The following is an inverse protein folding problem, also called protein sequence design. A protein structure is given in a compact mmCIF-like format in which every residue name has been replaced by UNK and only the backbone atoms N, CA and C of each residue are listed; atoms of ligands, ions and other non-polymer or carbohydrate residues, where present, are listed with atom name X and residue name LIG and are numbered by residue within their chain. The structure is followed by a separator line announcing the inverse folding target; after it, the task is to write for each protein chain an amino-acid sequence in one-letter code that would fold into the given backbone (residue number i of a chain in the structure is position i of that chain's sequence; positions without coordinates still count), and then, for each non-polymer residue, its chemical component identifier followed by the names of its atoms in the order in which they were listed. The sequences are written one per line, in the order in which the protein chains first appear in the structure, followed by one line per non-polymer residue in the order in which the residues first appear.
data_IF_082602860351
#
_entry.id   IF_082602860351
#
_cell.length_a   1.000
_cell.length_b   1.000
_cell.length_c   1.000
_cell.angle_alpha   90.00
_cell.angle_beta   90.00
_cell.angle_gamma   90.00
#
_symmetry.space_group_name_H-M   'P 1'
#
loop_
_entity.id
_entity.type
_entity.pdbx_description
1 polymer ?
#
# COMPACT_ATOMS: atom_id res chain seq x y z
N UNK A 1 -3.33 12.41 51.72
CA UNK A 1 -3.07 13.63 51.14
C UNK A 1 -2.45 13.25 50.09
N UNK A 2 -1.22 12.68 49.99
CA UNK A 2 -0.60 11.56 48.72
C UNK A 2 -1.55 10.80 47.60
N UNK A 3 -2.31 9.81 48.71
CA UNK A 3 -2.67 9.00 47.55
C UNK A 3 -4.02 9.68 46.89
N UNK A 4 -4.25 10.84 47.39
CA UNK A 4 -5.33 11.24 46.86
C UNK A 4 -5.66 12.00 45.10
N UNK A 5 -4.28 12.70 44.90
CA UNK A 5 -3.43 13.56 43.83
C UNK A 5 -3.12 11.89 43.17
N UNK A 6 -2.38 11.27 43.50
CA UNK A 6 -2.60 9.45 42.87
C UNK A 6 -3.29 9.15 41.68
N UNK A 7 -4.67 9.25 42.62
CA UNK A 7 -6.03 8.45 42.13
C UNK A 7 -7.00 9.58 41.00
N UNK A 8 -6.63 10.95 41.21
CA UNK A 8 -7.42 11.54 40.59
C UNK A 8 -6.62 12.17 39.42
N UNK A 9 -5.49 12.08 39.19
CA UNK A 9 -4.12 11.57 38.04
C UNK A 9 -4.21 10.87 37.28
N UNK A 10 -4.95 9.54 37.62
CA UNK A 10 -5.43 8.34 36.97
C UNK A 10 -6.31 8.34 36.12
N UNK A 11 -7.55 9.01 37.00
CA UNK A 11 -8.88 9.56 36.41
C UNK A 11 -8.87 10.65 35.10
N UNK A 12 -7.75 11.38 35.36
CA UNK A 12 -7.79 12.56 34.32
C UNK A 12 -7.00 11.68 32.69
N UNK A 13 -6.20 10.03 32.67
CA UNK A 13 -6.17 9.62 31.78
C UNK A 13 -6.84 9.01 30.88
N UNK A 14 -7.63 8.22 31.79
CA UNK A 14 -9.50 7.60 31.08
C UNK A 14 -10.17 8.57 29.85
N UNK A 15 -10.31 9.51 29.86
CA UNK A 15 -10.93 10.54 29.45
C UNK A 15 -10.77 10.45 27.51
N UNK A 16 -9.11 10.46 27.47
CA UNK A 16 -8.73 10.81 25.98
C UNK A 16 -8.49 9.57 25.17
N UNK A 17 -8.89 8.35 25.78
CA UNK A 17 -9.58 7.25 24.99
C UNK A 17 -10.84 7.43 24.28
N UNK A 18 -11.43 8.69 23.82
CA UNK A 18 -12.62 9.02 22.79
C UNK A 18 -12.38 8.09 21.75
N UNK A 19 -13.02 7.08 21.02
CA UNK A 19 -13.27 6.93 19.83
C UNK A 19 -14.04 7.31 19.37
N UNK A 20 -13.85 8.47 18.26
CA UNK A 20 -15.09 8.90 17.44
C UNK A 20 -15.65 8.32 16.40
N UNK A 21 -16.60 8.49 15.86
CA UNK A 21 -17.08 8.25 14.46
C UNK A 21 -15.87 8.48 13.38
N UNK A 22 -15.53 7.36 12.64
CA UNK A 22 -14.44 8.24 11.62
C UNK A 22 -15.65 8.09 10.45
N UNK A 23 -15.20 9.16 9.47
CA UNK A 23 -15.84 9.13 8.40
C UNK A 23 -15.53 8.98 7.13
N UNK A 24 -16.12 7.70 6.83
CA UNK A 24 -15.56 6.43 5.69
C UNK A 24 -14.85 7.30 4.06
N UNK A 25 -15.51 8.79 3.91
CA UNK A 25 -15.35 9.79 2.82
C UNK A 25 -13.87 10.12 3.10
N UNK A 26 -13.28 10.69 4.13
CA UNK A 26 -11.69 10.76 4.60
C UNK A 26 -10.92 9.64 4.40
N UNK A 27 -11.48 7.88 4.43
CA UNK A 27 -10.44 7.08 4.43
C UNK A 27 -10.48 6.71 2.72
N UNK A 28 -8.86 6.57 2.09
CA UNK A 28 -9.01 6.02 0.69
C UNK A 28 -8.00 4.63 0.77
N UNK A 29 -8.05 3.59 -0.07
CA UNK A 29 -7.40 3.34 0.17
C UNK A 29 -5.60 3.64 -1.30
N UNK A 30 -4.70 3.81 -0.17
CA UNK A 30 -3.09 3.89 -1.22
C UNK A 30 -2.69 2.97 -1.78
N UNK A 31 -2.80 1.73 -1.90
CA UNK A 31 -1.83 0.72 -1.84
C UNK A 31 -2.51 -0.70 -1.46
N UNK A 32 -2.15 -1.60 -2.33
CA UNK A 32 -2.38 -3.28 -1.93
C UNK A 32 -1.27 -3.89 -2.94
N UNK A 33 -0.41 -4.95 -1.83
CA UNK A 33 0.23 -5.54 -2.74
C UNK A 33 -0.26 -6.79 -1.95
N UNK A 34 0.00 -7.65 -3.36
CA UNK A 34 -0.29 -9.06 -2.86
C UNK A 34 1.00 -10.20 -3.49
N UNK A 35 1.39 -10.62 -2.35
CA UNK A 35 2.21 -12.08 -2.34
C UNK A 35 2.17 -13.28 -2.57
N UNK A 36 1.79 -14.43 -3.65
CA UNK A 36 1.21 -14.74 -4.49
C UNK A 36 2.46 -16.06 -3.73
N UNK A 37 3.51 -16.17 -3.51
CA UNK A 37 4.78 -16.89 -3.16
C UNK A 37 4.63 -17.00 -1.43
N UNK A 38 4.64 -15.99 -0.63
CA UNK A 38 4.06 -15.96 0.80
C UNK A 38 2.65 -16.29 1.22
N UNK A 39 1.55 -15.75 -0.07
CA UNK A 39 0.25 -16.01 0.75
C UNK A 39 -0.35 -14.88 1.49
N UNK A 40 -0.14 -13.63 1.12
CA UNK A 40 -0.46 -12.46 1.83
C UNK A 40 -0.79 -11.49 1.50
N UNK A 41 -1.81 -10.79 1.62
CA UNK A 41 -2.30 -9.24 1.01
C UNK A 41 -1.69 -8.50 2.49
N UNK A 42 -1.25 -7.23 1.52
CA UNK A 42 -1.15 -5.94 2.42
C UNK A 42 -1.95 -5.20 2.17
N UNK A 43 -2.80 -4.11 2.67
CA UNK A 43 -3.80 -3.27 2.38
C UNK A 43 -3.24 -1.71 3.43
N UNK A 44 -2.52 -0.67 2.28
CA UNK A 44 -2.66 0.52 3.06
C UNK A 44 -3.51 1.32 2.74
N UNK A 45 -4.12 1.70 4.24
CA UNK A 45 -5.57 2.33 4.34
C UNK A 45 -4.95 3.87 4.99
N UNK A 46 -5.27 4.67 4.06
CA UNK A 46 -4.97 6.22 4.61
C UNK A 46 -6.13 7.03 5.20
N UNK A 47 -5.93 7.22 5.86
CA UNK A 47 -7.11 7.94 7.18
C UNK A 47 -6.67 9.15 7.00
N UNK A 48 -8.10 10.27 7.05
CA UNK A 48 -7.35 11.36 6.38
C UNK A 48 -8.24 12.29 7.62
N UNK A 49 -8.99 12.05 8.51
CA UNK A 49 -9.56 12.29 9.62
C UNK A 49 -8.60 12.87 11.06
N UNK A 50 -9.52 13.95 11.33
CA UNK A 50 -8.52 14.05 12.75
C UNK A 50 -9.27 12.96 13.93
N UNK A 51 -9.92 11.78 13.58
CA UNK A 51 -10.18 10.76 14.89
C UNK A 51 -9.11 9.43 14.58
N UNK A 52 -8.76 9.19 15.51
CA UNK A 52 -8.08 8.06 15.60
C UNK A 52 -9.08 6.60 15.24
N UNK A 53 -9.04 5.93 14.81
CA UNK A 53 -9.81 4.13 15.02
C UNK A 53 -8.50 3.20 15.57
N UNK A 54 -9.12 2.60 16.57
CA UNK A 54 -8.67 1.73 17.26
C UNK A 54 -9.15 0.18 16.95
N UNK A 55 -8.61 -1.10 16.88
CA UNK A 55 -9.19 -2.43 16.24
C UNK A 55 -9.92 -2.03 14.84
N UNK A 56 -9.39 -1.15 13.84
CA UNK A 56 -10.05 -1.50 12.85
C UNK A 56 -9.54 -2.80 12.10
N UNK A 57 -10.50 -3.35 11.28
CA UNK A 57 -9.64 -4.13 10.17
C UNK A 57 -10.61 -4.63 9.04
N UNK A 58 -9.70 -5.06 8.12
CA UNK A 58 -10.44 -5.18 6.91
C UNK A 58 -10.80 -6.28 7.11
N UNK A 59 -12.29 -6.59 6.78
CA UNK A 59 -13.46 -7.48 6.67
C UNK A 59 -13.74 -8.74 5.78
N UNK A 60 -13.67 -8.35 4.73
CA UNK A 60 -13.25 -9.00 3.23
C UNK A 60 -12.97 -8.27 1.93
N UNK A 61 -12.44 -8.41 0.83
CA UNK A 61 -12.25 -7.90 0.02
C UNK A 61 -12.87 -8.67 -1.57
N UNK A 62 -13.54 -7.84 -2.08
CA UNK A 62 -14.24 -8.71 -3.38
C UNK A 62 -13.56 -7.94 -4.80
N UNK A 63 -13.42 -8.81 -5.50
CA UNK A 63 -13.16 -8.24 -6.75
C UNK A 63 -14.16 -8.22 -7.61
N UNK A 64 -13.83 -7.38 -8.94
CA UNK A 64 -15.17 -6.92 -9.49
C UNK A 64 -15.86 -7.85 -10.46
N UNK A 65 -15.48 -9.10 -10.46
CA UNK A 65 -16.58 -10.41 -10.77
C UNK A 65 -17.30 -10.90 -9.38
N UNK A 66 -16.97 -10.70 -8.65
CA UNK A 66 -17.95 -10.53 -6.99
C UNK A 66 -17.61 -12.04 -6.22
N UNK A 67 -15.96 -12.28 -6.61
CA UNK A 67 -15.19 -13.34 -6.00
C UNK A 67 -14.59 -12.81 -4.93
N UNK A 68 -14.73 -12.99 -3.52
CA UNK A 68 -14.00 -13.17 -2.20
C UNK A 68 -12.64 -13.15 -2.69
N UNK A 69 -11.50 -12.14 -2.44
CA UNK A 69 -9.68 -12.66 -2.45
C UNK A 69 -9.51 -12.93 -1.20
N UNK A 70 -10.15 -12.43 -0.25
CA UNK A 70 -9.04 -12.57 1.12
C UNK A 70 -10.84 -12.33 2.63
N UNK A 71 -10.32 -12.77 3.52
CA UNK A 71 -11.23 -12.59 4.35
C UNK A 71 -10.49 -12.14 6.22
N UNK A 72 -10.95 -10.97 6.99
CA UNK A 72 -9.92 -10.22 7.77
C UNK A 72 -10.52 -11.02 8.60
N UNK A 73 -9.84 -10.80 10.12
CA UNK A 73 -10.43 -10.69 11.75
C UNK A 73 -9.70 -9.53 12.16
N UNK A 74 -10.62 -9.37 13.00
CA UNK A 74 -9.66 -7.80 13.85
C UNK A 74 -8.37 -8.71 14.76
N UNK A 75 -7.87 -7.37 14.64
CA UNK A 75 -6.19 -7.62 15.09
C UNK A 75 -5.84 -6.29 16.11
N UNK A 76 -4.77 -6.43 16.56
CA UNK A 76 -4.07 -4.80 16.72
C UNK A 76 -3.58 -4.01 15.89
N UNK A 77 -4.51 -3.82 15.02
CA UNK A 77 -4.54 -2.55 14.00
C UNK A 77 -5.13 -1.06 14.67
N UNK A 78 -4.27 -0.44 14.16
CA UNK A 78 -4.84 0.93 14.20
C UNK A 78 -4.89 2.11 13.30
N UNK A 79 -6.12 2.94 12.81
CA UNK A 79 -6.17 3.92 11.77
C UNK A 79 -5.82 5.12 12.29
N UNK A 80 -4.73 5.09 12.46
CA UNK A 80 -4.13 7.16 12.93
C UNK A 80 -5.04 8.07 12.30
N UNK A 81 -4.93 9.28 13.01
CA UNK A 81 -5.38 10.17 12.14
C UNK A 81 -4.86 10.76 11.38
N UNK A 82 -5.39 11.59 9.89
CA UNK A 82 -4.05 11.99 9.29
C UNK A 82 -2.60 11.25 8.77
N UNK A 83 -2.52 10.08 8.77
CA UNK A 83 -2.05 8.74 8.63
C UNK A 83 -1.92 7.56 7.96
N UNK A 84 -1.33 7.32 7.23
CA UNK A 84 -1.67 5.51 6.76
C UNK A 84 -0.97 4.83 7.49
N UNK A 85 -1.59 3.52 7.79
CA UNK A 85 -1.88 2.02 8.22
C UNK A 85 -1.91 1.17 7.36
N UNK A 86 -1.08 -0.15 7.90
CA UNK A 86 -0.93 -1.29 6.95
C UNK A 86 -1.64 -2.48 7.30
N UNK A 87 -2.44 -3.06 6.74
CA UNK A 87 -3.40 -4.27 7.04
C UNK A 87 -2.98 -5.18 6.33
N UNK A 88 -2.60 -6.43 7.16
CA UNK A 88 -1.79 -7.46 6.84
C UNK A 88 -2.65 -8.59 7.05
N UNK A 89 -3.05 -9.58 6.17
CA UNK A 89 -3.58 -10.78 5.83
C UNK A 89 -2.64 -11.87 5.16
N UNK A 90 -3.48 -13.22 5.50
CA UNK A 90 -3.04 -14.52 4.87
C UNK A 90 -4.02 -14.70 3.54
N UNK A 91 -3.81 -15.03 2.64
CA UNK A 91 -4.97 -15.69 1.50
C UNK A 91 -4.19 -17.17 1.30
N UNK A 92 -5.28 -17.66 1.00
CA UNK A 92 -5.57 -19.31 0.82
C UNK A 92 -4.87 -19.97 -0.60
N UNK A 93 -4.39 -18.88 -1.59
CA UNK A 93 -4.02 -19.68 -2.28
C UNK A 93 -3.56 -18.47 -3.42
N UNK A 94 -2.16 -18.73 -4.75
CA UNK A 94 -2.20 -17.87 -5.39
C UNK A 94 -3.79 -17.08 -5.75
N UNK A 95 -3.45 -15.99 -6.15
CA UNK A 95 -4.64 -14.75 -6.68
C UNK A 95 -3.86 -13.93 -7.93
N UNK A 96 -4.95 -13.64 -8.47
CA UNK A 96 -4.79 -12.63 -9.75
C UNK A 96 -6.39 -11.97 -9.89
N UNK A 97 -6.45 -10.78 -8.71
CA UNK A 97 -7.38 -9.68 -8.72
C UNK A 97 -8.20 -9.54 -9.85
N UNK A 98 -9.34 -9.02 -10.10
CA UNK A 98 -10.51 -8.06 -10.91
C UNK A 98 -10.45 -6.64 -10.59
N UNK A 99 -9.64 -5.97 -11.22
CA UNK A 99 -10.11 -4.81 -10.62
C UNK A 99 -11.39 -4.09 -11.53
N UNK A 100 -11.81 -2.55 -10.78
CA UNK A 100 -11.68 -2.33 -9.46
C UNK A 100 -12.01 -3.57 -8.47
N UNK A 101 -10.79 -3.77 -7.06
CA UNK A 101 -11.88 -4.27 -5.80
C UNK A 101 -11.91 -3.45 -5.04
N UNK A 102 -13.35 -3.92 -4.31
CA UNK A 102 -13.84 -3.15 -3.04
C UNK A 102 -13.39 -4.06 -1.93
N UNK A 103 -12.94 -3.14 -0.38
CA UNK A 103 -12.59 -3.28 0.49
C UNK A 103 -13.55 -3.05 1.52
N UNK A 104 -13.93 -3.95 2.48
CA UNK A 104 -14.65 -3.62 3.50
C UNK A 104 -14.02 -3.23 5.05
N UNK A 105 -13.67 -1.74 4.89
CA UNK A 105 -13.05 -1.77 6.20
C UNK A 105 -13.69 -1.34 7.58
N UNK A 106 -14.18 -2.29 8.52
CA UNK A 106 -14.97 -2.35 9.89
C UNK A 106 -14.06 -1.76 10.84
N UNK A 107 -14.97 -1.08 11.53
CA UNK A 107 -14.47 -0.48 12.84
C UNK A 107 -15.26 -0.18 14.09
N UNK A 108 -15.05 -0.58 15.29
CA UNK A 108 -16.28 -0.12 16.10
C UNK A 108 -15.90 1.24 16.92
N UNK A 109 -17.66 1.82 17.10
CA UNK A 109 -17.49 3.69 18.01
C UNK A 109 -17.29 2.69 19.59
N UNK A 110 -16.72 2.54 20.13
CA UNK A 110 -16.87 2.05 21.64
C UNK A 110 -17.94 2.80 22.67
N UNK A 111 -17.23 4.09 22.70
CA UNK A 111 -17.27 5.58 23.34
C UNK A 111 -18.42 6.54 22.51
N UNK A 112 -18.38 6.61 21.67
CA UNK A 112 -19.66 7.91 20.80
C UNK A 112 -21.02 7.49 21.33
N UNK A 113 -21.83 8.66 20.75
CA UNK A 113 -23.32 9.01 20.88
C UNK A 113 -23.60 7.57 20.87
N UNK A 114 -23.49 6.96 19.37
CA UNK A 114 -23.96 5.72 18.63
C UNK A 114 -23.04 4.89 18.67
N UNK A 115 -23.38 4.00 19.73
CA UNK A 115 -21.97 2.89 19.87
C UNK A 115 -22.55 1.84 19.01
N UNK A 116 -21.13 1.02 18.20
CA UNK A 116 -21.77 -0.25 17.65
C UNK A 116 -20.56 -0.24 16.66
N UNK A 117 -20.60 -1.32 15.12
CA UNK A 117 -19.81 -1.94 14.91
C UNK A 117 -19.89 -1.00 13.01
N UNK A 118 -19.32 -0.32 12.78
CA UNK A 118 -19.47 0.13 11.24
C UNK A 118 -18.75 -0.21 10.14
N UNK A 119 -19.12 -0.16 9.08
CA UNK A 119 -18.28 -0.99 8.10
C UNK A 119 -18.07 0.81 6.88
N UNK A 120 -17.62 0.49 6.35
CA UNK A 120 -16.95 1.29 4.81
C UNK A 120 -16.87 0.50 3.82
N UNK A 121 -17.49 0.89 2.55
CA UNK A 121 -16.68 0.23 1.65
C UNK A 121 -16.12 0.73 0.93
N UNK A 122 -14.28 0.96 0.76
CA UNK A 122 -13.45 1.41 -0.03
C UNK A 122 -13.13 0.98 -1.39
N UNK A 123 -13.11 1.91 -2.19
CA UNK A 123 -12.65 1.20 -3.95
C UNK A 123 -11.18 1.13 -4.09
N UNK A 124 -10.51 0.70 -4.66
CA UNK A 124 -9.33 0.40 -4.92
C UNK A 124 -9.10 -0.11 -6.19
N UNK A 125 -8.34 0.83 -7.37
CA UNK A 125 -8.34 0.69 -8.69
C UNK A 125 -6.53 0.72 -8.98
N UNK A 126 -6.35 -0.44 -9.45
CA UNK A 126 -4.54 0.11 -10.23
C UNK A 126 -4.39 1.24 -11.62
N UNK A 127 -5.33 1.50 -12.15
CA UNK A 127 -5.49 3.06 -12.85
C UNK A 127 -5.01 4.24 -11.99
N UNK A 128 -5.16 4.01 -10.48
CA UNK A 128 -4.08 5.26 -9.87
C UNK A 128 -2.87 5.12 -9.61
N UNK A 129 -1.83 3.81 -10.00
CA UNK A 129 -1.15 3.36 -9.49
C UNK A 129 -0.14 2.94 -10.96
N UNK A 130 -0.44 3.42 -11.79
CA UNK A 130 0.13 2.89 -12.87
C UNK A 130 1.19 4.25 -13.21
N UNK A 131 1.96 4.51 -12.62
CA UNK A 131 3.82 5.35 -13.20
C UNK A 131 3.40 4.08 -14.09
N UNK A 132 3.40 4.62 -15.18
CA UNK A 132 3.90 3.89 -16.80
C UNK A 132 5.23 3.73 -16.71
N UNK A 133 6.24 2.72 -16.03
CA UNK A 133 7.24 2.35 -16.01
C UNK A 133 7.04 0.79 -16.70
N UNK A 134 6.08 0.80 -17.20
CA UNK A 134 5.81 -0.56 -17.98
C UNK A 134 6.88 -0.76 -19.34
N UNK A 135 7.63 -1.06 -19.09
CA UNK A 135 8.38 -2.15 -20.34
C UNK A 135 8.41 -1.09 -21.18
N UNK A 136 9.39 -0.18 -21.80
CA UNK A 136 10.18 0.14 -23.13
C UNK A 136 11.66 -0.53 -22.62
N UNK A 137 11.29 -1.81 -22.97
CA UNK A 137 12.46 -3.01 -23.69
C UNK A 137 13.33 -1.63 -24.48
N UNK A 138 13.98 -1.61 -24.03
CA UNK A 138 15.08 -0.25 -24.66
C UNK A 138 15.58 -1.04 -25.64
N UNK A 139 15.78 -1.20 -27.37
CA UNK A 139 16.13 -2.15 -28.37
C UNK A 139 18.00 -1.14 -28.22
N UNK A 140 18.37 -2.23 -28.18
CA UNK A 140 19.34 -2.10 -28.82
C UNK A 140 20.16 -1.45 -30.71
N UNK A 141 20.37 0.06 -30.16
CA UNK A 141 20.06 0.92 -31.35
C UNK A 141 21.25 0.32 -32.30
N UNK A 142 22.62 1.19 -31.24
CA UNK A 142 23.59 1.29 -32.41
C UNK A 142 24.80 1.14 -31.31
N UNK A 143 25.82 0.04 -31.16
CA UNK A 143 27.34 0.73 -30.47
C UNK A 143 28.32 1.52 -31.53
N UNK A 144 29.09 2.30 -30.81
CA UNK A 144 30.12 3.12 -31.07
C UNK A 144 31.20 3.05 -30.22
N UNK A 145 32.25 3.17 -30.71
CA UNK A 145 33.31 3.89 -29.74
C UNK A 145 33.54 5.28 -29.27
N UNK A 146 34.47 5.62 -28.87
CA UNK A 146 34.42 7.20 -28.39
C UNK A 146 35.27 7.79 -29.04
N UNK A 147 35.34 7.58 -30.16
CA UNK A 147 35.48 9.13 -31.80
C UNK A 147 33.98 8.30 -32.55
N UNK A 148 32.99 7.95 -31.67
CA UNK A 148 31.51 7.98 -32.49
C UNK A 148 31.62 7.38 -34.16
N UNK A 149 32.66 6.45 -34.16
CA UNK A 149 32.19 5.06 -35.43
C UNK A 149 31.95 3.85 -35.22
N UNK A 150 31.29 3.36 -35.43
CA UNK A 150 30.35 1.83 -35.57
C UNK A 150 31.15 1.06 -35.14
N UNK A 151 30.95 -0.12 -34.46
CA UNK A 151 31.63 -1.41 -34.30
C UNK A 151 30.81 -2.09 -33.83
N UNK A 152 31.24 -3.79 -34.66
CA UNK A 152 30.52 -4.70 -34.32
C UNK A 152 30.81 -5.64 -32.52
N UNK A 153 32.40 -5.77 -32.62
CA UNK A 153 33.12 -6.06 -31.71
C UNK A 153 34.35 -6.21 -31.96
N UNK A 154 34.27 -5.47 -30.33
CA UNK A 154 36.38 -4.79 -30.06
C UNK A 154 36.55 -5.20 -28.62
N UNK A 155 37.57 -5.86 -28.18
CA UNK A 155 38.13 -6.10 -26.62
C UNK A 155 38.75 -4.52 -26.67
N UNK A 156 39.26 -4.65 -25.39
CA UNK A 156 39.96 -3.34 -24.13
C UNK A 156 39.27 -1.99 -24.86
N UNK A 157 38.22 -2.06 -25.28
CA UNK A 157 37.62 -0.42 -25.20
C UNK A 157 36.69 -0.37 -24.86
N UNK A 158 36.31 1.32 -24.36
CA UNK A 158 34.76 1.84 -24.13
C UNK A 158 34.25 2.07 -25.28
N UNK A 159 32.72 1.28 -25.00
CA UNK A 159 31.58 1.18 -26.18
C UNK A 159 30.36 1.84 -25.61
N UNK A 160 30.02 2.45 -26.72
CA UNK A 160 28.80 3.25 -25.66
C UNK A 160 27.22 2.39 -26.63
N UNK A 161 27.15 2.07 -26.10
CA UNK A 161 25.57 1.51 -26.75
C UNK A 161 24.59 2.38 -26.74
N UNK A 162 24.02 2.99 -27.24
CA UNK A 162 22.48 3.67 -27.89
C UNK A 162 21.45 2.42 -28.10
N UNK A 163 20.66 3.41 -27.87
CA UNK A 163 19.35 2.59 -27.36
C UNK A 163 17.90 3.70 -27.99
N UNK A 164 17.37 2.22 -28.65
CA UNK A 164 15.89 3.44 -29.40
C UNK A 164 15.25 4.20 -28.61
N UNK A 165 15.32 4.69 -27.20
CA UNK A 165 14.64 5.68 -26.48
C UNK A 165 15.46 6.40 -26.66
N UNK A 166 16.92 6.38 -27.18
CA UNK A 166 17.94 7.88 -27.02
C UNK A 166 19.11 7.61 -25.78
N UNK A 167 19.01 6.84 -25.44
CA UNK A 167 19.50 6.39 -23.77
C UNK A 167 20.94 5.68 -24.10
N UNK A 168 21.85 6.33 -23.66
CA UNK A 168 23.52 5.79 -23.94
C UNK A 168 23.98 4.99 -22.75
N UNK A 169 24.63 3.68 -22.72
CA UNK A 169 25.23 3.12 -21.75
C UNK A 169 26.35 3.09 -22.01
N UNK A 170 27.41 3.23 -21.34
CA UNK A 170 29.24 3.18 -22.01
C UNK A 170 29.36 1.82 -20.51
N UNK A 171 29.84 0.63 -21.72
CA UNK A 171 30.45 -0.67 -21.34
C UNK A 171 32.04 -0.51 -21.79
N UNK A 172 32.78 -0.84 -20.92
CA UNK A 172 34.38 -1.74 -20.97
C UNK A 172 34.25 -3.11 -21.37
N UNK A 173 34.59 -3.54 -22.04
CA UNK A 173 34.34 -4.82 -22.48
C UNK A 173 35.99 -5.17 -22.60
N UNK A 174 36.77 -6.31 -22.05
CA UNK A 174 37.78 -6.79 -21.22
C UNK A 174 37.64 -8.60 -22.27
N UNK A 175 38.51 -8.76 -22.53
CA UNK A 175 39.44 -10.24 -23.26
C UNK A 175 38.85 -10.74 -21.69
#
# INVERSE_FOLDING_TARGET
MRYLVAFFAFSLSVCVFGQGLVNCSLLTVTDVMINNEELTIDVAVNNSDTIDSHYPYINYIVDSSGDTIQNGDMNLFVAFANQTSWYNYDITSPITPIYPITIYFTYSNLTGKEPGDYTCELTYDISHNISIDLINEKTLYKIVNTLGREVNHTTNQILFHIYDDGSVEKKFVVE
#
